data_IF_801580437076
#
_entry.id   IF_801580437076
#
_cell.length_a   1.000
_cell.length_b   1.000
_cell.length_c   1.000
_cell.angle_alpha   90.00
_cell.angle_beta   90.00
_cell.angle_gamma   90.00
#
_symmetry.space_group_name_H-M   'P 1'
#
loop_
_entity.id
_entity.type
_entity.pdbx_description
1 polymer ?
#
# COMPACT_ATOMS: atom_id res chain seq x y z
N UNK A 1 1.90 -1.44 -5.91
CA UNK A 1 1.31 -0.38 -5.34
C UNK A 1 0.39 -1.19 -4.62
N UNK A 2 -1.03 -1.27 -5.20
CA UNK A 2 -1.98 -1.34 -5.07
C UNK A 2 -2.05 -2.66 -4.18
N UNK A 3 -1.85 -3.60 -4.01
CA UNK A 3 -1.81 -4.99 -3.32
C UNK A 3 -1.20 -4.27 -1.71
N UNK A 4 -0.01 -3.53 -1.59
CA UNK A 4 0.89 -3.33 0.07
C UNK A 4 -0.10 -2.23 -0.14
N UNK A 5 -1.19 -1.53 -0.85
CA UNK A 5 -1.90 -0.19 -0.15
C UNK A 5 -3.18 -0.86 0.56
N UNK A 6 -3.83 -2.23 0.13
CA UNK A 6 -4.68 -2.61 0.07
C UNK A 6 -3.99 -3.39 1.92
N UNK A 7 -2.97 -3.90 1.98
CA UNK A 7 -3.19 -4.97 2.78
C UNK A 7 -2.25 -3.48 4.00
N UNK A 8 -2.47 -2.48 3.63
CA UNK A 8 -2.10 -1.46 5.04
C UNK A 8 -3.47 -0.96 5.19
N UNK A 9 -4.84 -0.65 4.20
CA UNK A 9 -5.74 -0.58 4.66
C UNK A 9 -6.74 -1.76 5.49
N UNK A 10 -6.37 -2.84 5.20
CA UNK A 10 -6.70 -4.15 6.28
C UNK A 10 -6.19 -4.19 7.43
N UNK A 11 -5.08 -3.96 7.88
CA UNK A 11 -4.35 -3.48 9.14
C UNK A 11 -4.79 -2.22 9.84
N UNK A 12 -5.03 -1.21 9.34
CA UNK A 12 -5.74 -0.11 10.10
C UNK A 12 -7.11 -0.32 9.90
N UNK A 13 -7.80 -0.82 9.07
CA UNK A 13 -9.34 -1.31 9.72
C UNK A 13 -9.23 -2.45 10.53
N UNK A 14 -8.14 -3.37 10.71
CA UNK A 14 -8.62 -4.56 12.14
C UNK A 14 -8.15 -3.36 13.01
N UNK A 15 -7.31 -1.91 13.41
CA UNK A 15 -7.00 -1.64 14.73
C UNK A 15 -8.06 -0.62 15.14
N UNK A 16 -8.66 -0.06 14.04
CA UNK A 16 -9.16 1.32 14.23
C UNK A 16 -10.47 1.29 14.04
N UNK A 17 -10.98 0.53 12.68
CA UNK A 17 -12.08 0.35 12.22
C UNK A 17 -13.21 -0.88 12.98
N UNK A 18 -14.21 -0.61 12.79
CA UNK A 18 -15.57 -1.81 13.40
C UNK A 18 -16.65 -1.52 12.10
N UNK A 19 -17.02 -3.06 12.03
CA UNK A 19 -18.25 -3.55 11.14
C UNK A 19 -19.46 -2.55 11.79
N UNK A 20 -19.53 -2.27 12.77
CA UNK A 20 -20.30 -1.35 13.50
C UNK A 20 -20.48 -0.08 13.30
N UNK A 21 -21.74 0.24 12.24
CA UNK A 21 -22.23 1.70 12.01
C UNK A 21 -23.46 1.95 13.38
N UNK A 22 -23.74 1.47 14.04
CA UNK A 22 -24.66 2.33 14.99
C UNK A 22 -24.68 2.75 15.88
N UNK A 23 -24.78 4.17 15.44
CA UNK A 23 -24.91 5.28 16.42
C UNK A 23 -26.27 5.29 17.57
N UNK A 24 -25.83 4.08 18.19
CA UNK A 24 -26.53 3.75 19.58
C UNK A 24 -26.16 4.71 20.30
N UNK A 25 -27.10 5.15 21.05
CA UNK A 25 -27.29 5.96 22.44
C UNK A 25 -28.62 5.90 23.05
N UNK A 26 -28.61 5.52 24.47
CA UNK A 26 -29.74 5.87 25.22
C UNK A 26 -30.69 7.10 24.81
N UNK A 27 -29.71 8.10 24.39
CA UNK A 27 -30.86 10.22 23.86
C UNK A 27 -31.69 9.68 22.48
N UNK A 28 -31.08 8.65 21.82
CA UNK A 28 -32.13 8.54 20.89
C UNK A 28 -33.89 8.05 21.00
N UNK A 29 -34.05 7.43 22.32
CA UNK A 29 -35.11 7.10 23.27
C UNK A 29 -35.63 7.73 24.09
N UNK A 30 -35.16 9.33 24.47
CA UNK A 30 -35.08 10.05 25.69
C UNK A 30 -36.37 9.98 26.18
N UNK A 31 -37.75 9.93 25.57
CA UNK A 31 -38.97 10.14 25.92
C UNK A 31 -39.33 9.05 26.46
N UNK A 32 -39.06 7.85 25.90
CA UNK A 32 -39.10 6.22 26.51
C UNK A 32 -38.85 6.03 27.78
N UNK A 33 -36.95 6.55 27.81
CA UNK A 33 -36.84 6.15 28.80
C UNK A 33 -37.19 7.98 30.25
N UNK A 34 -38.47 8.55 30.09
CA UNK A 34 -38.22 9.75 30.90
C UNK A 34 -37.05 10.74 31.18
N UNK A 35 -36.39 10.81 30.55
CA UNK A 35 -35.08 11.91 30.38
C UNK A 35 -34.38 11.24 31.42
N UNK A 36 -34.33 9.91 32.00
CA UNK A 36 -33.40 9.18 33.37
C UNK A 36 -32.58 8.35 32.17
N UNK A 37 -31.08 8.52 32.19
CA UNK A 37 -30.13 7.35 32.05
C UNK A 37 -30.40 5.66 32.20
N UNK A 38 -31.39 4.57 31.62
CA UNK A 38 -31.66 3.70 31.51
C UNK A 38 -30.08 2.81 31.63
N UNK A 39 -30.07 1.30 32.41
CA UNK A 39 -29.40 0.38 32.55
C UNK A 39 -28.00 0.48 30.83
N UNK A 40 -27.39 0.36 30.26
CA UNK A 40 -26.10 0.19 29.37
C UNK A 40 -26.72 -1.20 28.87
N UNK A 41 -27.65 -2.22 29.38
CA UNK A 41 -27.80 -3.59 28.73
C UNK A 41 -29.48 -3.28 28.06
N UNK A 42 -30.37 -2.21 28.89
CA UNK A 42 -31.24 -1.95 28.01
C UNK A 42 -31.43 -1.67 27.63
N UNK A 43 -30.73 -0.11 27.25
CA UNK A 43 -30.88 1.00 26.29
C UNK A 43 -30.44 0.19 24.78
N UNK A 44 -29.27 -0.13 24.65
CA UNK A 44 -28.42 -1.26 23.94
C UNK A 44 -29.49 -2.08 23.42
N UNK A 45 -29.99 -3.26 23.99
CA UNK A 45 -31.20 -3.91 23.28
C UNK A 45 -32.21 -3.38 22.20
N UNK A 46 -32.88 -2.94 23.26
CA UNK A 46 -33.71 -1.67 22.42
C UNK A 46 -33.46 -1.10 21.28
N UNK A 47 -32.31 -0.02 21.60
CA UNK A 47 -31.50 0.61 20.09
C UNK A 47 -31.07 -0.49 19.21
N UNK A 48 -30.88 -1.58 19.01
CA UNK A 48 -30.16 -2.53 18.52
C UNK A 48 -31.57 -3.13 17.55
N UNK A 49 -32.74 -3.61 18.47
CA UNK A 49 -34.02 -4.00 18.05
C UNK A 49 -35.19 -2.95 17.11
N UNK A 50 -34.76 -1.80 17.38
CA UNK A 50 -35.49 -0.65 16.35
C UNK A 50 -34.97 -0.19 15.38
N UNK A 51 -33.79 0.37 15.39
CA UNK A 51 -32.45 0.59 14.18
C UNK A 51 -32.07 -0.37 13.69
N UNK A 52 -32.26 -1.87 13.39
CA UNK A 52 -31.70 -2.84 12.66
C UNK A 52 -31.58 -2.84 11.40
N UNK A 53 -32.44 -2.16 10.54
CA UNK A 53 -32.87 -2.02 9.36
C UNK A 53 -32.39 -0.92 9.25
N UNK A 54 -31.24 0.26 9.69
CA UNK A 54 -30.61 1.22 9.09
C UNK A 54 -28.96 0.69 9.75
N UNK A 55 -28.86 -0.09 10.66
CA UNK A 55 -27.59 -0.44 11.29
C UNK A 55 -27.53 -2.10 11.34
N UNK A 56 -25.91 -1.83 11.54
CA UNK A 56 -25.31 -3.49 11.22
C UNK A 56 -25.19 -4.00 13.03
N UNK A 57 -25.24 -4.78 13.48
CA UNK A 57 -24.70 -4.75 14.87
C UNK A 57 -23.38 -5.57 14.84
N UNK A 58 -22.49 -5.03 15.95
CA UNK A 58 -21.16 -6.16 16.24
C UNK A 58 -21.39 -7.65 16.24
N UNK A 59 -21.07 -8.10 15.09
CA UNK A 59 -21.29 -9.81 15.14
C UNK A 59 -20.30 -10.14 16.06
N UNK A 60 -20.39 -11.54 16.31
CA UNK A 60 -19.27 -12.08 17.47
C UNK A 60 -18.41 -12.85 16.44
N UNK A 61 -17.97 -12.31 15.29
CA UNK A 61 -17.18 -13.22 14.50
C UNK A 61 -16.14 -12.37 14.46
N UNK A 62 -14.66 -12.50 14.27
CA UNK A 62 -13.82 -12.11 14.78
C UNK A 62 -13.01 -11.20 13.04
N UNK A 63 -12.77 -10.12 13.22
CA UNK A 63 -12.15 -9.42 12.16
C UNK A 63 -11.95 -10.37 10.92
N UNK A 64 -10.86 -10.97 11.33
CA UNK A 64 -10.08 -12.00 10.37
C UNK A 64 -11.20 -12.80 9.47
N UNK A 65 -11.92 -13.75 9.69
CA UNK A 65 -12.93 -13.96 8.94
C UNK A 65 -13.54 -13.36 7.89
N UNK A 66 -14.58 -11.98 8.41
CA UNK A 66 -15.05 -11.18 7.58
C UNK A 66 -14.30 -10.44 7.09
N UNK A 67 -12.94 -10.53 7.03
CA UNK A 67 -11.97 -9.86 5.89
C UNK A 67 -11.41 -10.67 4.86
N UNK A 68 -11.61 -12.01 5.29
CA UNK A 68 -10.41 -13.10 4.73
C UNK A 68 -10.53 -13.16 3.21
N UNK A 69 -11.79 -12.86 2.43
CA UNK A 69 -11.42 -12.48 1.23
C UNK A 69 -10.57 -11.57 0.39
N UNK A 70 -10.77 -10.09 1.13
CA UNK A 70 -10.10 -8.76 1.04
C UNK A 70 -8.12 -9.17 1.32
N UNK A 71 -7.91 -9.96 2.22
CA UNK A 71 -6.30 -10.25 2.28
C UNK A 71 -5.64 -11.81 1.59
N UNK A 72 -7.08 -12.18 0.72
CA UNK A 72 -6.68 -12.93 -0.05
C UNK A 72 -6.54 -12.39 -1.65
N UNK A 73 -6.87 -11.27 -1.84
CA UNK A 73 -6.82 -10.12 -2.76
C UNK A 73 -5.84 -9.54 -2.64
N UNK A 74 -5.62 -9.29 -1.71
CA UNK A 74 -4.52 -8.35 -1.24
C UNK A 74 -3.01 -9.10 -1.03
N UNK A 75 -3.19 -10.44 -0.78
CA UNK A 75 -2.02 -11.27 -0.85
C UNK A 75 -1.39 -12.01 -2.65
N UNK A 76 -2.85 -12.08 -3.45
CA UNK A 76 -2.57 -12.74 -5.17
C UNK A 76 -2.10 -11.08 -5.14
N UNK A 77 -2.34 -9.96 -5.39
CA UNK A 77 -1.95 -9.08 -5.65
C UNK A 77 -0.21 -8.65 -5.67
N UNK A 78 0.46 -8.69 -4.33
CA UNK A 78 1.48 -8.43 -4.12
C UNK A 78 2.67 -10.08 -4.51
N UNK A 79 2.16 -10.80 -4.71
CA UNK A 79 2.89 -12.37 -5.07
C UNK A 79 2.88 -12.94 -6.07
N UNK A 80 1.40 -12.24 -7.28
CA UNK A 80 0.96 -13.23 -8.11
C UNK A 80 2.35 -13.35 -9.25
N UNK A 81 3.52 -11.85 -9.14
CA UNK A 81 4.43 -12.19 -9.71
C UNK A 81 5.59 -12.96 -9.54
N UNK A 82 5.71 -13.56 -8.20
CA UNK A 82 6.64 -14.01 -7.57
C UNK A 82 5.77 -15.71 -7.85
N UNK A 83 4.59 -16.09 -7.89
CA UNK A 83 4.46 -17.79 -8.18
C UNK A 83 4.61 -17.78 -9.12
N UNK A 84 4.42 -16.85 -10.29
CA UNK A 84 4.12 -17.36 -11.96
C UNK A 84 5.51 -16.97 -12.60
N UNK A 85 7.00 -16.68 -11.29
CA UNK A 85 7.96 -16.73 -11.58
C UNK A 85 9.56 -18.00 -11.18
N UNK A 86 9.70 -18.65 -12.09
CA UNK A 86 10.29 -20.08 -11.51
C UNK A 86 11.72 -19.42 -10.94
N UNK A 87 12.24 -19.06 -11.12
CA UNK A 87 13.14 -18.00 -10.33
C UNK A 87 12.84 -16.94 -9.23
N UNK A 88 11.87 -17.04 -8.97
CA UNK A 88 11.39 -15.79 -8.01
C UNK A 88 12.09 -16.19 -6.66
N UNK A 89 12.20 -17.66 -6.24
CA UNK A 89 12.91 -18.31 -5.02
C UNK A 89 13.92 -18.51 -4.90
N UNK A 90 14.58 -18.88 -6.13
CA UNK A 90 16.44 -19.01 -6.46
C UNK A 90 16.95 -17.96 -5.80
N UNK A 91 17.86 -18.22 -4.50
CA UNK A 91 18.60 -17.48 -3.28
C UNK A 91 19.68 -16.96 -4.21
N UNK A 92 20.20 -17.26 -5.09
CA UNK A 92 21.44 -16.36 -5.82
C UNK A 92 20.73 -15.62 -7.06
N UNK A 93 19.30 -16.01 -7.83
CA UNK A 93 19.00 -14.93 -8.60
C UNK A 93 18.36 -13.87 -7.53
N UNK A 94 17.76 -13.66 -6.32
CA UNK A 94 17.37 -13.08 -5.66
C UNK A 94 18.22 -11.70 -5.40
N UNK A 95 19.68 -12.36 -4.77
CA UNK A 95 20.46 -11.49 -4.16
C UNK A 95 20.59 -10.75 -5.01
N UNK A 96 20.92 -10.96 -6.26
CA UNK A 96 21.06 -10.05 -7.61
C UNK A 96 20.36 -8.81 -7.70
N UNK A 97 18.92 -9.09 -8.09
CA UNK A 97 17.67 -8.84 -8.16
C UNK A 97 17.93 -7.50 -7.12
N UNK A 98 17.98 -7.94 -5.95
CA UNK A 98 18.03 -6.87 -4.59
C UNK A 98 19.41 -5.95 -4.45
N UNK A 99 20.40 -6.59 -5.21
CA UNK A 99 21.31 -5.60 -5.35
C UNK A 99 21.27 -4.51 -6.74
N UNK A 100 20.54 -5.04 -7.88
CA UNK A 100 19.92 -4.06 -8.80
C UNK A 100 18.99 -3.52 -8.20
N UNK A 101 18.23 -3.48 -7.63
CA UNK A 101 16.90 -2.74 -7.36
C UNK A 101 17.36 -1.87 -6.60
N UNK A 102 18.66 -2.04 -5.08
CA UNK A 102 19.20 -0.96 -4.15
C UNK A 102 19.98 0.03 -5.56
N UNK A 103 20.81 -0.68 -6.60
CA UNK A 103 21.62 0.12 -7.58
C UNK A 103 20.55 1.21 -8.08
N UNK A 104 19.57 0.64 -8.68
CA UNK A 104 18.80 1.16 -9.58
C UNK A 104 17.62 2.54 -8.31
N UNK A 105 17.63 2.43 -6.86
CA UNK A 105 16.89 3.22 -6.37
C UNK A 105 17.89 4.65 -6.21
N UNK A 106 19.48 3.70 -5.94
CA UNK A 106 20.05 4.72 -5.90
C UNK A 106 20.89 5.81 -7.11
N UNK A 107 20.48 5.43 -8.26
CA UNK A 107 20.78 5.95 -9.17
C UNK A 107 20.20 7.45 -9.99
N UNK A 108 20.64 8.31 -10.48
CA UNK A 108 20.28 9.45 -10.82
C UNK A 108 20.14 10.13 -12.00
N UNK A 109 20.71 9.19 -13.01
CA UNK A 109 20.54 9.45 -14.65
C UNK A 109 19.48 9.38 -14.90
N UNK A 110 19.29 10.35 -16.09
CA UNK A 110 17.92 10.72 -16.96
C UNK A 110 17.49 9.41 -17.91
N UNK A 111 18.11 7.98 -17.51
CA UNK A 111 17.99 6.55 -17.88
C UNK A 111 17.00 6.01 -17.79
N UNK A 112 15.69 5.14 -18.38
CA UNK A 112 14.74 4.57 -17.93
C UNK A 112 15.31 3.61 -16.62
N UNK A 113 16.69 2.96 -17.27
CA UNK A 113 17.60 2.22 -15.88
C UNK A 113 17.51 3.14 -14.73
N UNK A 114 17.25 4.10 -14.51
CA UNK A 114 17.19 4.74 -12.88
C UNK A 114 15.88 4.59 -12.50
N UNK A 115 15.67 4.77 -11.21
CA UNK A 115 14.54 5.03 -10.20
C UNK A 115 14.30 6.50 -10.55
N UNK A 116 14.86 7.08 -10.55
CA UNK A 116 14.76 8.79 -11.14
C UNK A 116 14.26 8.98 -12.27
N UNK A 117 14.67 8.53 -13.37
CA UNK A 117 14.06 8.65 -14.97
C UNK A 117 12.70 8.00 -14.84
N UNK A 118 12.52 6.28 -14.84
CA UNK A 118 11.33 5.81 -14.29
C UNK A 118 10.18 7.11 -13.42
N UNK A 119 10.81 7.13 -12.45
CA UNK A 119 9.79 8.21 -11.49
C UNK A 119 8.87 9.42 -12.52
N UNK A 120 9.78 10.24 -13.37
CA UNK A 120 9.80 11.19 -13.62
C UNK A 120 8.91 11.09 -14.98
N UNK A 121 9.03 9.76 -15.76
CA UNK A 121 8.01 9.10 -16.82
C UNK A 121 7.03 8.56 -16.23
N UNK A 122 7.15 7.62 -14.69
CA UNK A 122 5.04 7.70 -14.67
C UNK A 122 4.37 9.49 -14.00
N UNK A 123 5.29 9.78 -14.32
CA UNK A 123 4.63 11.12 -13.78
C UNK A 123 4.20 12.47 -14.64
N UNK A 124 4.74 11.81 -16.13
CA UNK A 124 4.57 12.83 -17.20
C UNK A 124 3.52 13.03 -17.35
N UNK A 125 2.71 12.10 -17.57
CA UNK A 125 1.04 12.27 -17.84
C UNK A 125 0.10 13.20 -17.15
N UNK A 126 0.67 13.86 -15.90
CA UNK A 126 0.40 14.57 -14.42
C UNK A 126 0.67 16.09 -15.57
N UNK A 127 1.97 16.39 -16.43
CA UNK A 127 2.11 17.53 -16.90
C UNK A 127 0.85 17.86 -17.90
N UNK A 128 0.74 17.08 -18.58
CA UNK A 128 -0.31 16.94 -19.77
C UNK A 128 -1.79 16.57 -19.35
N UNK A 129 -2.01 16.54 -18.28
CA UNK A 129 -3.37 16.93 -17.56
C UNK A 129 -3.71 17.82 -17.36
N UNK A 130 -5.45 17.87 -17.03
CA UNK A 130 -6.17 18.84 -17.14
C UNK A 130 -6.32 19.25 -15.79
N UNK A 131 -6.83 20.85 -15.71
CA UNK A 131 -6.60 21.22 -14.78
C UNK A 131 -7.75 20.70 -13.56
N UNK A 132 -8.96 20.29 -14.43
CA UNK A 132 -9.91 19.68 -14.00
C UNK A 132 -9.75 18.38 -13.39
N UNK A 133 -9.11 17.45 -14.14
CA UNK A 133 -8.14 16.41 -13.88
C UNK A 133 -7.25 16.11 -12.50
N UNK A 134 -6.83 17.22 -12.46
CA UNK A 134 -5.96 17.22 -11.13
C UNK A 134 -6.48 17.86 -9.97
N UNK A 135 -7.25 18.60 -10.27
CA UNK A 135 -8.50 18.99 -9.16
C UNK A 135 -8.68 17.30 -8.26
N UNK A 136 -9.83 16.67 -9.12
CA UNK A 136 -10.29 15.55 -8.82
C UNK A 136 -8.95 14.91 -8.10
N UNK A 137 -8.29 14.71 -8.82
CA UNK A 137 -6.92 13.56 -7.90
C UNK A 137 -6.47 14.18 -6.77
N UNK A 138 -6.47 15.61 -6.96
CA UNK A 138 -5.98 16.40 -5.51
C UNK A 138 -7.23 15.90 -4.07
N UNK A 139 -8.43 15.59 -4.94
CA UNK A 139 -9.78 15.81 -4.03
C UNK A 139 -9.81 14.09 -3.54
N UNK A 140 -9.53 13.40 -4.19
CA UNK A 140 -9.69 11.73 -4.34
C UNK A 140 -8.20 11.48 -3.25
N UNK A 141 -6.63 11.87 -3.06
CA UNK A 141 -5.79 12.00 -2.06
C UNK A 141 -6.18 12.89 -1.14
N UNK A 142 -6.75 13.92 -0.85
CA UNK A 142 -7.14 14.15 0.18
C UNK A 142 -7.31 13.63 1.32
N UNK A 143 -8.22 12.16 0.84
CA UNK A 143 -8.23 10.92 1.93
C UNK A 143 -7.27 10.73 2.90
N UNK A 144 -5.69 10.63 2.41
CA UNK A 144 -4.75 10.26 3.24
C UNK A 144 -4.54 11.50 4.75
N UNK A 145 -5.18 12.65 4.29
CA UNK A 145 -4.89 13.22 5.44
C UNK A 145 -6.15 13.48 6.36
N UNK A 146 -7.23 13.42 6.04
CA UNK A 146 -8.77 12.64 6.42
C UNK A 146 -8.28 11.08 7.48
N UNK A 147 -7.59 10.50 7.04
CA UNK A 147 -7.15 9.36 7.59
C UNK A 147 -6.49 9.64 9.20
N UNK A 148 -5.31 10.37 8.40
CA UNK A 148 -4.50 10.85 9.47
C UNK A 148 -5.02 11.60 10.61
N UNK A 149 -5.87 12.63 9.95
CA UNK A 149 -6.41 13.05 11.17
C UNK A 149 -7.37 12.45 12.06
N UNK A 150 -8.00 11.23 11.44
CA UNK A 150 -9.48 10.44 12.10
C UNK A 150 -8.35 9.82 12.88
N UNK A 151 -7.56 9.13 13.21
CA UNK A 151 -6.16 8.56 13.94
C UNK A 151 -5.21 9.33 15.01
N UNK A 152 -5.42 10.40 14.43
CA UNK A 152 -4.73 11.65 15.26
C UNK A 152 -5.94 11.87 16.79
N UNK A 153 -6.91 11.93 16.35
CA UNK A 153 -8.27 13.12 17.57
C UNK A 153 -8.50 11.71 18.05
N UNK A 154 -8.42 10.01 17.02
CA UNK A 154 -8.09 8.75 18.45
C UNK A 154 -7.39 8.78 19.32
N UNK A 155 -6.18 8.91 18.91
CA UNK A 155 -4.98 9.30 19.76
C UNK A 155 -5.02 9.73 20.89
N UNK A 156 -5.30 11.17 20.27
CA UNK A 156 -5.80 11.92 21.35
C UNK A 156 -6.35 12.29 22.24
N UNK A 157 -7.79 11.57 21.85
CA UNK A 157 -8.83 11.10 22.58
C UNK A 157 -8.38 10.20 23.79
N UNK A 158 -7.54 9.25 23.24
CA UNK A 158 -7.55 7.94 24.21
C UNK A 158 -6.55 8.60 25.22
N UNK A 159 -5.33 9.80 24.89
CA UNK A 159 -4.20 10.44 25.36
C UNK A 159 -5.24 11.27 26.63
N UNK A 160 -5.86 11.75 26.17
CA UNK A 160 -6.48 13.30 26.62
C UNK A 160 -7.41 12.90 28.14
N UNK A 161 -8.37 12.29 27.20
CA UNK A 161 -9.78 11.79 27.83
C UNK A 161 -9.89 10.81 29.00
N UNK A 162 -9.11 9.34 28.37
CA UNK A 162 -8.83 8.09 28.98
C UNK A 162 -8.09 8.10 29.86
N UNK A 163 -6.92 7.96 29.16
CA UNK A 163 -5.09 8.09 29.97
C UNK A 163 -5.18 8.93 31.30
N UNK A 164 -5.73 10.17 31.12
CA UNK A 164 -5.26 11.37 31.69
C UNK A 164 -6.80 11.37 32.85
N UNK A 165 -7.90 10.65 32.50
CA UNK A 165 -9.15 10.88 33.18
C UNK A 165 -9.70 12.24 33.29
N UNK A 166 -9.53 13.21 32.17
CA UNK A 166 -10.11 14.79 32.23
C UNK A 166 -11.21 14.44 31.50
N UNK A 167 -12.29 14.55 32.14
CA UNK A 167 -13.58 14.67 31.55
C UNK A 167 -13.54 15.95 30.97
N UNK A 168 -14.41 15.94 29.49
CA UNK A 168 -15.00 16.65 28.76
C UNK A 168 -15.72 17.77 29.88
N UNK A 169 -15.17 18.69 30.64
CA UNK A 169 -15.79 19.80 31.56
C UNK A 169 -17.14 20.19 30.84
N UNK A 170 -18.41 19.85 31.10
CA UNK A 170 -19.61 20.38 30.80
C UNK A 170 -19.41 21.70 30.86
N UNK A 171 -18.24 22.79 30.49
CA UNK A 171 -18.34 24.26 30.74
C UNK A 171 -18.75 25.08 29.61
N UNK A 172 -20.29 24.39 29.15
CA UNK A 172 -20.97 25.35 28.13
C UNK A 172 -20.50 24.41 26.53
N UNK A 173 -21.83 24.64 25.77
CA UNK A 173 -21.46 24.66 24.39
C UNK A 173 -20.09 24.97 23.77
N UNK A 174 -18.85 25.59 24.01
CA UNK A 174 -17.52 26.32 23.70
C UNK A 174 -16.30 25.83 24.48
N UNK A 175 -16.45 24.31 24.77
CA UNK A 175 -15.20 23.87 25.12
C UNK A 175 -14.36 23.80 23.92
N UNK A 176 -13.51 24.91 23.92
CA UNK A 176 -12.51 24.97 23.48
C UNK A 176 -11.38 23.98 22.99
N UNK A 177 -11.21 23.70 24.22
CA UNK A 177 -10.60 22.60 24.27
C UNK A 177 -9.93 21.58 23.05
N UNK A 178 -11.22 20.60 22.90
CA UNK A 178 -11.54 19.61 21.31
C UNK A 178 -11.22 20.22 20.35
N UNK A 179 -11.34 21.40 20.34
CA UNK A 179 -11.32 22.59 18.62
C UNK A 179 -10.02 22.53 18.47
N UNK A 180 -8.90 23.40 19.79
CA UNK A 180 -7.32 23.42 20.03
C UNK A 180 -6.95 22.13 19.52
N UNK A 181 -6.90 21.16 19.95
CA UNK A 181 -7.05 19.90 20.16
C UNK A 181 -7.04 19.47 18.83
N UNK A 182 -7.69 19.49 18.29
CA UNK A 182 -8.08 19.15 16.59
C UNK A 182 -7.44 19.90 15.53
N UNK A 183 -7.30 21.12 16.04
CA UNK A 183 -6.20 22.25 15.06
C UNK A 183 -4.60 21.95 15.35
N UNK A 184 -4.39 21.38 16.24
CA UNK A 184 -3.16 21.30 16.68
C UNK A 184 -2.32 20.45 15.74
N UNK A 185 -3.10 19.23 15.25
CA UNK A 185 -2.58 18.29 13.87
C UNK A 185 -2.15 19.51 12.59
N UNK A 186 -3.08 19.99 11.99
CA UNK A 186 -2.77 21.21 11.02
C UNK A 186 -1.45 22.15 11.57
N UNK A 187 -1.49 22.10 12.29
CA UNK A 187 -0.27 23.14 12.74
C UNK A 187 1.16 22.21 12.64
N UNK A 188 1.34 21.05 13.53
CA UNK A 188 2.17 20.00 14.09
C UNK A 188 2.28 19.58 12.23
N UNK A 189 1.67 19.64 11.27
CA UNK A 189 1.51 18.56 9.71
C UNK A 189 2.07 20.06 8.85
N UNK A 190 1.83 21.58 9.35
CA UNK A 190 2.25 22.62 8.77
C UNK A 190 3.93 22.64 8.96
N UNK A 191 4.24 22.73 10.18
CA UNK A 191 5.10 23.07 10.82
C UNK A 191 6.35 22.11 10.39
N UNK A 192 5.71 21.04 10.30
CA UNK A 192 7.20 19.77 9.61
C UNK A 192 7.02 19.62 8.19
N UNK A 193 5.86 20.24 7.92
CA UNK A 193 6.00 20.71 5.85
C UNK A 193 7.19 21.81 5.79
N UNK A 194 7.27 22.66 6.61
CA UNK A 194 7.65 24.27 6.28
C UNK A 194 9.66 23.74 6.62
N UNK A 195 9.56 22.81 7.71
CA UNK A 195 10.73 22.57 8.27
C UNK A 195 11.46 21.73 7.26
N UNK A 196 10.67 21.03 6.87
CA UNK A 196 11.24 19.75 5.56
C UNK A 196 11.70 20.66 4.75
N UNK A 197 10.86 21.54 3.96
CA UNK A 197 11.18 22.29 2.93
C UNK A 197 12.21 23.67 3.06
N UNK A 198 12.30 24.19 4.70
CA UNK A 198 13.72 25.01 4.81
C UNK A 198 14.93 24.49 4.85
N UNK A 199 14.57 23.08 5.67
CA UNK A 199 15.97 21.71 5.73
C UNK A 199 16.11 21.28 4.22
N UNK A 200 15.35 21.39 3.27
CA UNK A 200 15.86 20.99 1.87
C UNK A 200 16.35 22.33 1.48
N UNK A 201 16.08 23.42 1.37
CA UNK A 201 17.03 24.72 0.70
C UNK A 201 18.11 25.00 1.34
N UNK A 202 18.60 24.33 2.65
CA UNK A 202 19.59 24.63 3.27
C UNK A 202 20.49 23.72 3.20
N UNK A 203 20.16 22.66 2.54
CA UNK A 203 21.06 21.15 1.91
C UNK A 203 21.70 21.68 0.50
N UNK A 204 20.56 21.83 -0.26
CA UNK A 204 21.25 22.90 -1.45
C UNK A 204 21.82 24.03 -1.19
N UNK A 205 21.86 24.67 -0.43
CA UNK A 205 23.18 25.26 -0.37
C UNK A 205 24.76 24.90 0.60
N UNK A 206 24.05 24.27 1.31
CA UNK A 206 25.76 23.58 2.11
C UNK A 206 26.12 22.70 0.98
N UNK A 207 27.19 22.97 0.31
CA UNK A 207 28.31 22.14 -0.27
C UNK A 207 28.83 21.45 0.97
N UNK A 208 28.37 20.40 1.77
CA UNK A 208 28.94 20.03 3.21
C UNK A 208 29.94 18.65 2.06
N UNK A 209 31.06 18.74 2.09
CA UNK A 209 32.22 17.89 2.00
C UNK A 209 31.43 16.65 2.61
N UNK A 210 31.40 15.35 1.79
CA UNK A 210 30.32 14.17 2.29
C UNK A 210 30.94 13.43 3.84
N UNK A 211 31.93 13.81 4.09
CA UNK A 211 32.21 13.71 5.51
C UNK A 211 31.27 14.32 6.74
N UNK A 212 30.71 15.48 6.56
CA UNK A 212 30.41 16.20 7.02
C UNK A 212 28.90 15.85 7.07
N UNK A 213 28.56 15.44 6.35
CA UNK A 213 26.88 14.67 5.65
C UNK A 213 26.84 13.62 6.65
N UNK A 214 27.68 12.78 6.37
CA UNK A 214 27.78 11.45 6.96
C UNK A 214 27.38 11.62 8.58
N UNK A 215 28.79 12.75 9.00
CA UNK A 215 28.16 13.09 10.65
C UNK A 215 26.94 13.59 10.87
N UNK A 216 26.48 14.42 9.70
CA UNK A 216 25.11 14.81 10.59
C UNK A 216 23.93 14.30 10.08
N UNK A 217 23.77 12.84 9.33
CA UNK A 217 23.54 12.02 9.08
C UNK A 217 23.55 10.85 10.36
N UNK A 218 24.59 10.45 10.65
CA UNK A 218 24.90 9.93 12.27
C UNK A 218 24.32 10.96 14.21
N UNK A 219 24.59 11.85 13.51
CA UNK A 219 23.99 12.77 14.72
C UNK A 219 22.73 12.83 14.80
N UNK A 220 21.96 12.90 14.12
CA UNK A 220 20.50 13.50 13.25
C UNK A 220 19.87 11.85 14.11
N UNK A 221 20.31 10.80 13.20
CA UNK A 221 20.07 9.27 14.11
C UNK A 221 20.45 8.99 15.02
N UNK A 222 21.66 9.47 15.93
CA UNK A 222 21.38 9.24 17.40
C UNK A 222 20.49 10.13 17.89
N UNK A 223 20.45 11.16 17.86
CA UNK A 223 19.21 12.46 18.35
C UNK A 223 18.37 11.42 18.32
N UNK A 224 17.41 11.47 17.20
CA UNK A 224 15.78 10.68 16.92
C UNK A 224 15.65 9.84 17.29
N UNK A 225 17.45 8.86 17.84
CA UNK A 225 17.02 7.38 18.63
C UNK A 225 17.12 7.93 20.01
N UNK A 226 17.91 8.81 20.41
CA UNK A 226 17.85 9.51 21.89
C UNK A 226 16.08 9.93 22.55
N UNK A 227 15.50 10.65 21.67
CA UNK A 227 14.18 10.87 21.58
C UNK A 227 12.92 10.40 21.22
N UNK A 228 13.36 9.19 20.75
CA UNK A 228 12.59 7.50 20.62
C UNK A 228 13.01 6.87 21.88
N UNK A 229 13.84 6.89 22.66
CA UNK A 229 14.21 6.12 24.25
C UNK A 229 14.00 6.80 24.96
N UNK A 230 13.87 8.20 25.27
CA UNK A 230 13.23 9.36 26.09
C UNK A 230 11.59 9.17 26.05
N UNK A 231 11.47 9.45 24.67
CA UNK A 231 9.62 9.17 24.14
C UNK A 231 9.39 7.30 24.63
N UNK A 232 10.44 6.82 24.77
CA UNK A 232 9.84 5.45 25.30
C UNK A 232 9.38 5.23 26.99
N UNK A 233 10.15 6.34 27.72
CA UNK A 233 10.16 6.19 29.12
C UNK A 233 8.80 7.07 29.06
N UNK A 234 8.49 7.73 28.77
CA UNK A 234 6.75 8.43 28.94
C UNK A 234 5.71 8.29 28.05
N UNK A 235 5.86 7.56 26.46
CA UNK A 235 5.14 7.15 25.59
C UNK A 235 5.04 5.86 25.00
N UNK A 236 3.92 5.04 25.66
CA UNK A 236 3.84 3.18 25.20
C UNK A 236 4.36 3.50 23.45
N UNK A 237 5.24 2.07 23.29
CA UNK A 237 5.13 1.69 21.96
C UNK A 237 4.12 2.22 20.70
N UNK A 238 2.84 2.37 21.50
CA UNK A 238 1.79 1.97 20.59
C UNK A 238 1.59 3.40 20.01
N UNK A 239 1.54 4.23 21.24
CA UNK A 239 1.52 5.70 20.83
C UNK A 239 2.82 6.10 19.72
N UNK A 240 3.66 5.76 20.29
CA UNK A 240 5.10 6.07 18.74
C UNK A 240 4.76 5.31 17.74
N UNK A 241 4.07 3.97 17.21
CA UNK A 241 4.20 3.51 15.90
C UNK A 241 2.39 5.01 15.28
N UNK A 242 1.50 5.02 16.23
CA UNK A 242 0.48 5.45 15.39
C UNK A 242 1.10 7.52 15.58
N UNK A 243 1.69 7.82 15.92
CA UNK A 243 2.23 8.82 15.47
C UNK A 243 2.96 8.85 14.35
N UNK A 244 3.88 8.11 14.34
CA UNK A 244 4.47 7.67 13.08
C UNK A 244 4.46 7.72 11.57
N UNK A 245 2.67 6.65 11.77
CA UNK A 245 1.68 6.40 10.72
C UNK A 245 1.42 7.64 10.66
N UNK A 246 0.59 8.28 11.27
CA UNK A 246 0.28 9.89 10.95
C UNK A 246 1.12 10.82 10.36
N UNK A 247 2.70 10.90 10.84
CA UNK A 247 3.43 11.60 9.97
C UNK A 247 3.88 11.21 8.69
N UNK A 248 3.73 9.66 8.02
CA UNK A 248 3.74 9.49 7.01
C UNK A 248 2.91 9.37 6.05
N UNK A 249 1.50 9.08 6.71
CA UNK A 249 0.52 9.78 5.84
C UNK A 249 0.41 11.31 5.52
N UNK A 250 0.75 12.30 6.43
CA UNK A 250 0.58 13.47 5.94
C UNK A 250 2.04 13.73 5.48
N UNK A 251 3.18 13.34 5.35
CA UNK A 251 3.95 13.27 3.95
C UNK A 251 3.49 12.36 2.76
N UNK A 252 3.15 11.67 2.62
CA UNK A 252 1.79 11.00 1.69
C UNK A 252 1.13 11.78 0.91
N UNK A 253 0.55 12.64 1.32
CA UNK A 253 -0.59 13.59 1.21
C UNK A 253 0.17 14.87 0.77
N UNK A 254 1.38 15.07 1.12
CA UNK A 254 1.88 16.26 0.90
C UNK A 254 2.72 15.52 -0.38
N UNK A 255 3.71 15.00 -1.00
CA UNK A 255 4.14 14.38 -1.80
C UNK A 255 2.71 14.92 -2.80
N UNK A 256 1.27 13.66 -2.55
CA UNK A 256 0.17 13.75 -3.65
C UNK A 256 -0.06 15.39 -4.06
N UNK A 257 0.13 16.81 -3.23
CA UNK A 257 -0.17 17.72 -3.52
C UNK A 257 0.89 18.51 -4.55
N UNK A 258 1.96 18.00 -4.30
CA UNK A 258 3.03 18.04 -4.90
C UNK A 258 2.87 17.74 -6.57
N UNK A 259 2.56 16.44 -6.60
CA UNK A 259 2.68 15.85 -7.83
C UNK A 259 1.32 16.51 -8.39
N UNK A 260 0.04 16.67 -7.76
CA UNK A 260 -0.66 17.53 -8.42
C UNK A 260 -0.74 18.80 -8.85
N UNK A 261 0.19 20.09 -8.29
CA UNK A 261 0.64 20.95 -8.84
C UNK A 261 1.93 21.00 -9.38
N UNK A 262 2.31 19.88 -10.50
CA UNK A 262 3.36 19.59 -11.78
C UNK A 262 4.58 20.36 -10.88
N UNK A 263 5.03 19.66 -9.70
CA UNK A 263 6.14 20.34 -8.72
C UNK A 263 7.08 19.01 -7.91
N UNK A 264 6.87 17.98 -8.94
CA UNK A 264 7.38 16.44 -8.37
C UNK A 264 8.79 16.59 -8.73
N UNK A 265 9.47 16.95 -9.48
CA UNK A 265 10.84 17.53 -9.57
C UNK A 265 11.52 18.05 -8.37
N UNK A 266 10.83 18.67 -7.07
CA UNK A 266 11.38 19.05 -6.11
C UNK A 266 11.82 18.39 -4.91
N UNK A 267 13.50 18.35 -4.62
CA UNK A 267 14.30 17.64 -4.08
C UNK A 267 13.21 16.80 -2.70
N UNK A 268 12.60 17.50 -2.43
CA UNK A 268 11.66 17.12 -0.81
C UNK A 268 10.95 15.54 -1.77
N UNK A 269 9.92 16.31 -2.71
CA UNK A 269 9.04 15.47 -3.47
C UNK A 269 9.84 13.96 -3.44
N UNK A 270 10.85 14.52 -4.27
CA UNK A 270 12.10 12.97 -4.81
C UNK A 270 12.26 12.16 -3.64
N UNK A 271 12.58 12.76 -2.86
CA UNK A 271 13.24 12.21 -1.69
C UNK A 271 11.86 11.30 -1.05
N UNK A 272 10.85 12.25 -0.23
CA UNK A 272 9.72 11.27 0.02
C UNK A 272 8.95 10.30 -0.89
N UNK A 273 9.58 10.52 -1.98
CA UNK A 273 8.72 9.41 -2.78
C UNK A 273 9.58 8.25 -2.87
N UNK A 274 10.92 8.34 -3.28
CA UNK A 274 12.16 7.41 -2.92
C UNK A 274 11.90 6.92 -1.56
N UNK A 275 11.59 7.82 -0.46
CA UNK A 275 11.70 6.74 0.77
C UNK A 275 10.25 5.62 0.60
N UNK A 276 9.06 6.14 -0.01
CA UNK A 276 7.81 5.20 0.44
C UNK A 276 8.42 3.66 -0.78
N UNK A 277 9.10 4.17 -1.96
CA UNK A 277 9.10 3.03 -2.89
C UNK A 277 10.16 2.31 -1.98
N UNK A 278 11.29 2.74 -1.47
CA UNK A 278 12.19 1.99 -0.66
C UNK A 278 11.24 1.36 0.45
N UNK A 279 10.76 1.55 1.15
CA UNK A 279 9.85 0.88 2.52
C UNK A 279 8.46 -0.21 1.57
N UNK A 280 8.33 0.17 0.54
CA UNK A 280 7.56 -0.78 0.03
C UNK A 280 8.33 -2.04 -1.01
N UNK A 281 9.48 -1.61 -1.65
CA UNK A 281 10.17 -2.76 -1.79
C UNK A 281 10.78 -3.33 -0.49
N UNK A 282 11.17 -2.93 0.19
CA UNK A 282 11.74 -3.61 1.89
C UNK A 282 10.32 -4.56 1.95
N UNK A 283 9.02 -3.96 2.07
CA UNK A 283 7.82 -4.88 1.75
C UNK A 283 7.90 -6.06 1.33
N UNK A 284 8.21 -6.05 0.22
CA UNK A 284 7.86 -7.07 -1.14
C UNK A 284 9.60 -7.86 -0.89
N UNK A 285 10.77 -7.54 -0.92
CA UNK A 285 11.75 -8.25 -0.79
C UNK A 285 11.98 -9.09 0.66
N UNK A 286 11.20 -8.34 1.64
CA UNK A 286 11.55 -9.19 2.93
C UNK A 286 11.18 -10.57 3.16
N UNK A 287 9.80 -10.58 2.97
CA UNK A 287 9.40 -12.27 2.76
C UNK A 287 9.81 -13.07 2.08
N UNK A 288 10.37 -12.73 0.81
CA UNK A 288 11.02 -13.83 -0.48
C UNK A 288 12.21 -14.00 -0.13
N UNK A 289 12.86 -12.86 0.20
CA UNK A 289 14.32 -13.21 0.84
C UNK A 289 14.15 -14.48 2.24
N UNK A 290 13.41 -14.19 2.67
CA UNK A 290 13.30 -14.91 3.93
C UNK A 290 12.30 -16.39 3.19
N UNK A 291 11.36 -16.38 2.98
CA UNK A 291 11.29 -18.15 2.19
C UNK A 291 12.22 -18.46 1.30
N UNK A 292 13.40 -17.81 0.45
CA UNK A 292 14.63 -18.40 -0.35
C UNK A 292 15.91 -19.07 0.75
N UNK A 293 15.54 -18.36 1.43
CA UNK A 293 16.90 -19.03 2.44
C UNK A 293 16.73 -19.78 3.74
N UNK A 294 15.18 -19.83 4.13
CA UNK A 294 14.92 -20.55 4.89
C UNK A 294 14.38 -21.86 4.32
N UNK A 295 13.44 -21.91 3.00
CA UNK A 295 12.57 -23.16 2.45
C UNK A 295 13.18 -23.13 0.86
N UNK A 296 14.03 -23.48 0.77
CA UNK A 296 15.16 -23.70 -0.23
C UNK A 296 13.93 -24.82 -1.68
N UNK A 297 14.03 -25.80 -1.02
CA UNK A 297 12.67 -26.53 -1.27
C UNK A 297 11.58 -25.77 -2.05
N UNK A 298 11.19 -24.80 -1.58
CA UNK A 298 10.10 -24.15 -2.81
C UNK A 298 10.63 -23.69 -4.19
N UNK A 299 11.53 -23.45 -4.65
CA UNK A 299 12.16 -23.34 -5.66
C UNK A 299 12.42 -24.25 -6.87
N UNK A 300 12.88 -25.40 -6.03
CA UNK A 300 12.79 -26.47 -6.88
C UNK A 300 10.94 -27.18 -6.89
N UNK A 301 10.19 -26.72 -6.09
CA UNK A 301 8.89 -27.08 -5.94
C UNK A 301 8.08 -26.24 -7.34
N UNK A 302 8.43 -24.79 -6.97
CA UNK A 302 8.24 -24.32 -8.30
C UNK A 302 8.32 -23.89 -9.34
N UNK A 303 9.69 -24.99 -9.91
CA UNK A 303 9.93 -25.31 -11.42
C UNK A 303 9.50 -26.69 -11.81
N UNK A 304 9.51 -27.29 -10.66
CA UNK A 304 8.23 -28.91 -11.06
C UNK A 304 6.96 -28.04 -11.46
N UNK A 305 6.18 -27.79 -10.76
CA UNK A 305 4.54 -26.94 -11.14
C UNK A 305 4.88 -26.48 -12.09
N UNK A 306 5.47 -25.62 -12.65
CA UNK A 306 5.48 -24.53 -13.56
C UNK A 306 5.66 -25.55 -14.85
N UNK A 307 6.70 -26.67 -14.81
CA UNK A 307 7.57 -27.39 -15.81
C UNK A 307 7.24 -28.75 -15.85
N UNK A 308 6.28 -29.24 -15.80
CA UNK A 308 5.71 -30.51 -14.76
C UNK A 308 5.94 -31.26 -16.81
N UNK A 309 6.13 -32.09 -16.77
CA UNK A 309 5.65 -32.55 -18.07
C UNK A 309 4.51 -33.66 -17.92
N UNK A 310 3.88 -33.67 -17.21
CA UNK A 310 2.47 -34.16 -16.75
C UNK A 310 1.55 -32.99 -16.76
N UNK A 311 1.42 -31.84 -16.74
CA UNK A 311 1.01 -30.85 -16.83
C UNK A 311 0.69 -30.25 -18.38
N UNK A 312 1.97 -30.29 -18.40
CA UNK A 312 1.90 -29.96 -19.88
C UNK A 312 0.86 -30.62 -21.45
N UNK A 313 1.36 -32.11 -20.73
CA UNK A 313 0.36 -33.37 -21.40
C UNK A 313 -0.88 -32.98 -21.59
N UNK A 314 -1.19 -32.95 -20.21
CA UNK A 314 -2.67 -32.38 -19.97
C UNK A 314 -3.51 -31.23 -20.73
N UNK A 315 -2.75 -30.34 -21.03
CA UNK A 315 -3.18 -29.52 -21.83
C UNK A 315 -2.79 -29.59 -23.38
N UNK A 316 -1.98 -30.17 -23.52
CA UNK A 316 -2.24 -30.70 -25.57
C UNK A 316 -3.11 -31.47 -25.49
N UNK A 317 -3.67 -32.44 -24.51
CA UNK A 317 -4.48 -33.29 -25.10
C UNK A 317 -6.27 -32.62 -24.61
N UNK A 318 -6.28 -31.41 -23.79
CA UNK A 318 -7.17 -30.53 -23.84
C UNK A 318 -7.38 -29.86 -24.77
N UNK A 319 -6.56 -29.53 -25.60
CA UNK A 319 -6.26 -29.02 -26.68
C UNK A 319 -6.60 -29.67 -28.24
N UNK A 320 -6.78 -30.81 -28.11
CA UNK A 320 -6.76 -31.81 -29.03
C UNK A 320 -8.30 -32.25 -28.69
N UNK A 321 -9.03 -32.80 -27.64
CA UNK A 321 -10.06 -32.54 -27.43
C UNK A 321 -11.11 -31.41 -27.38
N UNK A 322 -10.56 -30.56 -27.83
CA UNK A 322 -11.24 -28.53 -27.29
C UNK A 322 -11.60 -28.64 -29.06
N UNK A 323 -9.99 -28.99 -29.39
CA UNK A 323 -10.57 -28.58 -31.47
C UNK A 323 -11.56 -29.78 -32.29
N UNK A 324 -11.97 -30.58 -31.43
CA UNK A 324 -12.35 -31.69 -32.19
C UNK A 324 -14.07 -31.66 -32.69
N UNK A 325 -14.49 -29.96 -32.27
CA UNK A 325 -16.13 -29.97 -32.30
C UNK A 325 -15.47 -28.92 -33.83
N UNK A 326 -14.57 -28.73 -34.57
CA UNK A 326 -14.67 -27.98 -35.60
C UNK A 326 -14.75 -29.37 -37.02
N UNK A 327 -16.87 -29.64 -37.01
CA UNK A 327 -16.75 -30.66 -38.28
C UNK A 327 -16.23 -30.23 -39.96
N UNK A 328 -15.17 -30.90 -40.24
CA UNK A 328 -14.92 -31.01 -41.60
C UNK A 328 -16.00 -31.54 -41.96
N UNK A 329 -16.76 -30.60 -42.91
CA UNK A 329 -17.93 -31.18 -43.29
C UNK A 329 -17.49 -31.59 -44.74
N UNK A 330 -18.68 -32.67 -45.14
CA UNK A 330 -18.34 -33.80 -46.43
C UNK A 330 -17.89 -33.38 -47.57
N UNK A 331 -16.80 -33.87 -48.11
CA UNK A 331 -16.60 -34.41 -49.86
C UNK A 331 -17.54 -33.78 -50.78
N UNK A 332 -16.26 -32.75 -51.57
CA UNK A 332 -16.44 -32.96 -53.13
C UNK A 332 -15.12 -33.22 -54.03
N UNK A 333 -15.28 -34.27 -54.58
CA UNK A 333 -14.21 -34.72 -55.64
C UNK A 333 -13.74 -34.05 -56.43
N UNK A 334 -12.26 -33.92 -56.57
CA UNK A 334 -11.52 -34.03 -57.61
C UNK A 334 -10.49 -34.63 -58.14
N UNK A 335 -10.46 -35.01 -59.41
CA UNK A 335 -9.81 -36.36 -60.35
C UNK A 335 -8.00 -36.17 -60.14
N UNK A 336 -7.63 -37.55 -60.58
CA UNK A 336 -6.22 -37.94 -60.53
C UNK A 336 -5.49 -37.70 -61.33
N UNK A 337 -4.44 -36.28 -61.70
CA UNK A 337 -3.53 -36.31 -62.88
C UNK A 337 -2.06 -36.97 -62.48
N UNK A 338 -2.05 -37.65 -63.83
CA UNK A 338 -0.82 -38.90 -63.99
C UNK A 338 0.53 -38.36 -63.81
N UNK A 339 0.91 -39.25 -62.99
CA UNK A 339 2.89 -39.49 -63.08
C UNK A 339 3.21 -39.27 -64.18
N UNK A 340 4.41 -38.59 -64.55
CA UNK A 340 5.44 -38.62 -65.37
C UNK A 340 6.81 -38.65 -64.70
N UNK A 341 7.69 -39.04 -65.92
CA UNK A 341 9.14 -39.89 -65.17
C UNK A 341 10.31 -38.67 -64.29
N UNK A 342 11.17 -39.19 -64.24
CA UNK A 342 12.75 -38.78 -63.45
C UNK A 342 13.15 -38.56 -65.00
N UNK A 343 14.12 -38.20 -65.07
CA UNK A 343 15.44 -38.45 -66.41
C UNK A 343 16.83 -38.50 -65.04
N UNK A 344 17.56 -39.36 -65.05
CA UNK A 344 18.67 -39.17 -64.51
C UNK A 344 19.73 -38.41 -64.92
N UNK A 345 20.76 -37.72 -64.38
CA UNK A 345 21.94 -37.43 -63.89
C UNK A 345 22.92 -37.37 -65.64
N UNK A 346 23.10 -36.41 -66.14
CA UNK A 346 24.65 -37.13 -67.11
C UNK A 346 25.19 -35.40 -66.94
N UNK A 347 26.32 -35.83 -66.06
CA UNK A 347 28.10 -34.47 -66.39
C UNK A 347 28.45 -34.50 -67.47
N UNK A 348 28.77 -33.45 -67.88
CA UNK A 348 29.67 -33.27 -68.86
C UNK A 348 29.85 -31.51 -68.79
N UNK A 349 31.31 -31.66 -68.09
CA UNK A 349 32.52 -30.44 -67.98
C UNK A 349 32.41 -29.62 -69.31
N UNK A 350 31.86 -28.37 -69.04
CA UNK A 350 33.16 -27.01 -69.19
C UNK A 350 33.05 -25.93 -68.65
#
# INVERSE_FOLDING_TARGET
>A
YRGVELMFLLCMFGIYGSFNWCNCSWTLDRTFYNDQEPLPYEWKARCYANFYQECVLPTNQNYGIMSYSLWLIAATWVWAPFFFNPSAFDWDKIIVDYRDWQHWLKTKNDSADSWYGWWMSELEFMEHSTGFSRFVTWVRKTRFLAVAFGIYLQLMHRLFYKDLHKAVADDGAASVKPIILAGAIFAVLLLLGCCGYIASRVTKKLILKQRQLRKLKFNLSAALLVVAVVGLLYLSMRTLVEVLVIVCLGAYWFLQVTICRVRHDHIVATKIAQFFDNVVGWIVFCPILFVAMFVPFVSSFQQRMMFNSAFTAGLEVSKLLGNDVIKLDDGKKAKPTKAKKRPSSEQHKH
#
